data_IF_776101993256
#
_entry.id   IF_776101993256
#
_cell.length_a   1.000
_cell.length_b   1.000
_cell.length_c   1.000
_cell.angle_alpha   90.00
_cell.angle_beta   90.00
_cell.angle_gamma   90.00
#
_symmetry.space_group_name_H-M   'P 1'
#
loop_
_entity.id
_entity.type
_entity.pdbx_description
1 polymer ?
#
# COMPACT_ATOMS: atom_id res chain seq x y z
N UNK A 1 1.21 -7.04 -8.49
CA UNK A 1 0.92 -5.76 -8.91
C UNK A 1 1.65 -4.59 -8.22
N UNK A 2 1.74 -3.59 -9.12
CA UNK A 2 2.57 -2.30 -8.16
C UNK A 2 1.66 -1.52 -8.75
N UNK A 3 1.55 -0.68 -7.55
CA UNK A 3 0.64 0.44 -7.97
C UNK A 3 1.39 2.10 -7.24
N UNK A 4 2.65 2.58 -8.32
CA UNK A 4 3.51 3.73 -8.21
C UNK A 4 2.44 4.63 -7.38
N UNK A 5 3.22 5.76 -6.42
CA UNK A 5 2.46 7.28 -6.24
C UNK A 5 3.47 8.08 -7.66
N UNK A 6 2.95 9.13 -7.53
CA UNK A 6 3.69 10.36 -8.64
C UNK A 6 4.90 10.24 -7.38
N UNK A 7 6.22 10.85 -8.44
CA UNK A 7 7.08 11.30 -7.91
C UNK A 7 7.44 12.85 -6.86
N UNK A 8 8.21 12.61 -5.64
CA UNK A 8 8.20 13.47 -5.16
C UNK A 8 9.65 13.80 -4.60
N UNK A 9 10.22 15.49 -4.90
CA UNK A 9 11.27 16.05 -4.25
C UNK A 9 11.38 16.25 -3.16
N UNK A 10 12.32 15.45 -2.04
CA UNK A 10 11.86 15.65 -0.57
C UNK A 10 13.31 16.62 -0.22
N UNK A 11 12.94 18.18 0.38
CA UNK A 11 14.20 19.06 0.44
C UNK A 11 15.01 18.36 1.64
N UNK A 12 16.05 18.72 1.66
CA UNK A 12 17.17 18.64 2.70
C UNK A 12 16.77 18.56 4.76
N UNK A 13 15.90 19.66 4.25
CA UNK A 13 15.72 20.63 6.06
C UNK A 13 13.68 21.12 5.43
N UNK A 14 12.74 21.12 6.83
CA UNK A 14 11.76 22.00 6.65
C UNK A 14 11.09 21.14 7.64
N UNK A 15 9.71 21.49 7.86
CA UNK A 15 8.48 20.78 8.80
C UNK A 15 8.04 19.93 7.40
N UNK A 16 7.51 18.25 8.05
CA UNK A 16 6.64 17.37 7.42
C UNK A 16 6.20 17.44 5.82
N UNK A 17 5.99 17.14 5.32
CA UNK A 17 5.34 16.94 3.90
C UNK A 17 4.09 16.21 4.20
N UNK A 18 2.93 16.42 3.01
CA UNK A 18 2.00 15.47 3.47
C UNK A 18 1.43 15.97 2.11
N UNK A 19 1.78 14.71 1.43
CA UNK A 19 0.85 14.55 -0.19
C UNK A 19 -0.13 13.70 0.02
N UNK A 20 -1.16 13.61 -1.34
CA UNK A 20 -2.90 13.20 -0.93
C UNK A 20 -2.74 12.99 -2.61
N UNK A 21 -3.01 11.91 -3.38
CA UNK A 21 -3.22 10.85 -4.52
C UNK A 21 -3.99 10.14 -4.95
N UNK A 22 -5.02 10.54 -5.90
CA UNK A 22 -5.66 8.82 -6.44
C UNK A 22 -4.83 8.55 -7.55
N UNK A 23 -4.93 7.08 -7.22
CA UNK A 23 -3.98 6.35 -8.30
C UNK A 23 -5.18 5.01 -9.05
N UNK A 24 -5.05 5.05 -10.07
CA UNK A 24 -5.92 3.82 -10.77
C UNK A 24 -5.14 2.94 -10.75
N UNK A 25 -5.86 1.66 -10.01
CA UNK A 25 -4.94 0.14 -10.60
C UNK A 25 -5.26 -0.45 -11.17
N UNK A 26 -6.66 0.08 -12.06
CA UNK A 26 -6.32 -0.75 -13.80
C UNK A 26 -6.65 -2.15 -13.35
N UNK A 27 -7.27 -1.97 -12.18
CA UNK A 27 -8.18 -3.54 -11.98
C UNK A 27 -8.90 -3.64 -12.26
N UNK A 28 -9.68 -4.29 -13.39
CA UNK A 28 -11.03 -4.30 -14.10
C UNK A 28 -11.82 -5.51 -13.61
N UNK A 29 -11.36 -6.40 -12.85
CA UNK A 29 -12.45 -7.16 -12.56
C UNK A 29 -11.99 -7.52 -11.00
N UNK A 30 -13.10 -8.55 -10.20
CA UNK A 30 -13.41 -8.19 -8.71
C UNK A 30 -11.86 -9.17 -8.31
N UNK A 31 -10.89 -9.52 -7.26
CA UNK A 31 -9.89 -10.40 -6.70
C UNK A 31 -9.94 -10.09 -5.38
N UNK A 32 -9.59 -10.77 -4.87
CA UNK A 32 -9.21 -11.67 -3.65
C UNK A 32 -7.48 -10.95 -3.07
N UNK A 33 -7.63 -10.44 -2.46
CA UNK A 33 -6.00 -10.19 -1.77
C UNK A 33 -5.47 -10.72 -0.79
N UNK A 34 -4.59 -11.24 -0.97
CA UNK A 34 -3.81 -12.18 -0.06
C UNK A 34 -2.54 -11.55 0.70
N UNK A 35 -1.75 -10.60 0.33
CA UNK A 35 -0.80 -9.70 0.89
C UNK A 35 -1.03 -8.21 0.40
N UNK A 36 -0.40 -7.45 1.11
CA UNK A 36 -0.24 -5.87 0.90
C UNK A 36 0.92 -5.41 1.49
N UNK A 37 1.69 -4.42 0.43
CA UNK A 37 2.73 -3.95 1.01
C UNK A 37 2.85 -2.89 0.64
N UNK A 38 3.11 -1.32 1.64
CA UNK A 38 3.65 -0.42 0.99
C UNK A 38 5.63 -0.69 1.10
N UNK A 39 6.21 -0.51 -0.38
CA UNK A 39 7.28 0.38 -0.17
C UNK A 39 7.58 1.18 -0.63
N UNK A 40 8.55 2.37 0.17
CA UNK A 40 9.20 3.14 -0.28
C UNK A 40 10.25 2.74 -1.25
N UNK A 41 10.33 3.42 -2.58
CA UNK A 41 11.72 3.17 -3.35
C UNK A 41 13.02 3.57 -3.47
N UNK A 42 13.95 2.64 -2.78
CA UNK A 42 15.33 2.92 -2.59
C UNK A 42 15.33 4.13 -1.64
N UNK A 43 16.18 4.89 -1.97
CA UNK A 43 16.25 6.08 -1.04
C UNK A 43 15.10 7.03 -0.26
N UNK A 44 14.00 6.62 -0.73
CA UNK A 44 12.38 7.21 -0.41
C UNK A 44 12.60 6.45 0.92
N UNK A 45 12.81 4.99 1.36
CA UNK A 45 12.64 4.76 2.24
C UNK A 45 13.41 5.33 3.83
N UNK A 46 14.42 6.44 3.88
CA UNK A 46 14.78 7.26 4.40
C UNK A 46 13.74 8.21 4.76
N UNK A 47 13.06 8.89 3.97
CA UNK A 47 11.84 9.84 4.21
C UNK A 47 11.03 9.87 4.66
N UNK A 48 10.53 8.45 3.71
CA UNK A 48 8.53 8.30 4.12
C UNK A 48 8.31 7.38 5.98
N UNK A 49 8.11 8.92 6.35
CA UNK A 49 7.38 8.08 7.87
C UNK A 49 6.20 7.62 7.95
N UNK A 50 5.23 7.94 7.20
CA UNK A 50 4.19 7.21 7.23
C UNK A 50 3.62 7.23 5.77
N UNK A 51 2.73 6.03 5.29
CA UNK A 51 2.09 5.74 3.81
C UNK A 51 1.00 5.08 4.15
N UNK A 52 -0.34 5.91 4.02
CA UNK A 52 -1.74 5.54 4.37
C UNK A 52 -2.33 5.05 3.11
N UNK A 53 -2.75 4.13 2.91
CA UNK A 53 -4.01 3.69 1.72
C UNK A 53 -5.10 3.54 1.93
N UNK A 54 -5.61 4.23 0.85
CA UNK A 54 -7.34 3.53 1.45
C UNK A 54 -7.70 3.40 -0.33
N UNK A 55 -9.38 2.49 0.03
CA UNK A 55 -10.06 1.95 -1.21
C UNK A 55 -11.08 3.00 -1.17
N UNK A 56 -11.22 4.28 -2.75
CA UNK A 56 -12.49 4.94 -2.86
C UNK A 56 -13.26 4.41 -4.27
N UNK A 57 -14.85 4.80 -4.11
CA UNK A 57 -15.35 3.46 -4.99
C UNK A 57 -16.21 5.19 -5.24
N UNK A 58 -16.47 4.87 -7.22
CA UNK A 58 -17.47 5.94 -7.36
C UNK A 58 -19.15 6.22 -7.03
N UNK A 59 -19.35 7.27 -6.53
CA UNK A 59 -20.30 8.00 -5.88
C UNK A 59 -21.07 8.38 -6.51
N UNK A 60 -22.40 7.50 -7.51
CA UNK A 60 -23.41 8.40 -8.52
C UNK A 60 -22.35 9.12 -9.38
N UNK A 61 -22.52 10.60 -10.25
CA UNK A 61 -22.09 11.74 -11.03
C UNK A 61 -21.43 12.33 -9.88
N UNK A 62 -21.36 12.62 -8.72
CA UNK A 62 -21.04 13.34 -8.40
C UNK A 62 -19.61 13.09 -7.34
N UNK A 63 -18.84 12.05 -7.79
CA UNK A 63 -17.40 11.77 -7.13
C UNK A 63 -17.04 10.66 -6.77
N UNK A 64 -16.47 10.24 -5.80
CA UNK A 64 -15.63 9.22 -5.14
C UNK A 64 -15.96 9.26 -3.87
N UNK A 65 -16.35 8.24 -3.28
CA UNK A 65 -16.73 8.01 -1.57
C UNK A 65 -15.94 7.05 -1.20
N UNK A 66 -15.35 7.29 0.68
CA UNK A 66 -14.16 6.37 0.72
C UNK A 66 -14.68 4.98 1.14
N UNK A 67 -14.62 3.92 0.89
CA UNK A 67 -15.08 2.49 0.90
C UNK A 67 -14.31 2.30 2.02
N UNK A 68 -13.42 2.24 2.24
CA UNK A 68 -12.51 1.27 3.66
C UNK A 68 -10.68 1.79 3.25
N UNK A 69 -9.92 1.63 4.30
CA UNK A 69 -8.78 1.28 4.54
C UNK A 69 -8.36 -0.02 4.33
N UNK A 70 -6.95 0.15 3.33
CA UNK A 70 -6.64 -1.03 2.50
C UNK A 70 -5.03 -1.45 3.36
N UNK A 71 -4.35 -0.48 3.80
CA UNK A 71 -3.29 -0.71 4.93
C UNK A 71 -2.45 0.64 5.27
N UNK A 72 -1.58 0.24 6.33
CA UNK A 72 -0.51 1.78 6.90
C UNK A 72 0.57 1.17 6.84
N UNK A 73 1.54 1.97 6.29
CA UNK A 73 2.72 2.01 6.48
C UNK A 73 2.92 2.83 7.57
N UNK A 74 3.95 2.33 8.47
CA UNK A 74 5.19 3.34 9.34
C UNK A 74 6.54 3.13 9.12
N UNK A 75 7.29 3.79 9.02
CA UNK A 75 8.46 3.35 8.77
C UNK A 75 9.24 2.33 8.99
N UNK A 76 9.73 1.42 8.29
CA UNK A 76 10.19 -0.35 8.55
C UNK A 76 9.24 -1.29 8.52
N UNK A 77 7.91 -0.96 8.51
CA UNK A 77 6.82 -1.90 8.45
C UNK A 77 6.81 -2.73 7.26
N UNK A 78 6.96 -4.15 7.15
CA UNK A 78 7.08 -5.09 6.56
C UNK A 78 5.72 -5.10 4.91
N UNK A 79 4.80 -6.25 5.72
CA UNK A 79 3.87 -5.95 4.97
C UNK A 79 2.98 -6.53 5.88
N UNK A 80 1.41 -6.97 5.11
CA UNK A 80 0.16 -7.97 5.53
C UNK A 80 -0.01 -8.42 4.37
N UNK A 81 -0.08 -10.10 5.29
CA UNK A 81 -0.46 -10.61 4.45
C UNK A 81 -2.31 -11.41 5.12
N UNK A 82 -3.41 -11.47 4.45
CA UNK A 82 -4.44 -11.82 5.00
C UNK A 82 -4.78 -13.15 5.10
N UNK A 83 -5.22 -13.65 6.12
CA UNK A 83 -4.75 -15.04 6.74
C UNK A 83 -5.62 -16.20 5.71
N UNK A 84 -5.24 -17.42 5.74
CA UNK A 84 -5.39 -18.58 4.75
C UNK A 84 -6.99 -18.98 5.11
N UNK A 85 -7.32 -18.55 3.61
CA UNK A 85 -8.87 -19.30 3.83
C UNK A 85 -9.72 -17.92 4.00
N UNK A 86 -9.01 -16.32 4.14
CA UNK A 86 -10.24 -15.56 3.93
C UNK A 86 -9.70 -14.50 2.61
N UNK A 87 -10.86 -14.41 2.19
CA UNK A 87 -10.68 -13.47 0.81
C UNK A 87 -10.62 -12.10 1.48
N UNK A 88 -9.73 -11.00 1.05
CA UNK A 88 -10.21 -9.64 1.07
C UNK A 88 -10.58 -9.06 -0.26
N UNK A 89 -11.45 -8.33 0.08
CA UNK A 89 -12.23 -8.18 -1.35
C UNK A 89 -11.81 -6.94 -1.82
N UNK A 90 -10.91 -7.01 -3.48
CA UNK A 90 -11.19 -5.64 -3.78
C UNK A 90 -11.87 -5.98 -5.23
N UNK A 91 -12.51 -4.73 -5.17
CA UNK A 91 -13.88 -4.85 -6.43
C UNK A 91 -13.38 -3.94 -7.52
N UNK A 92 -14.23 -4.14 -8.71
CA UNK A 92 -13.95 -3.23 -10.01
C UNK A 92 -14.36 -1.54 -9.90
N UNK A 93 -13.71 -1.03 -10.57
CA UNK A 93 -13.49 0.55 -10.42
C UNK A 93 -13.34 1.17 -8.78
N UNK A 94 -12.65 0.52 -7.91
CA UNK A 94 -12.83 0.90 -6.80
C UNK A 94 -10.73 1.75 -7.25
N UNK A 95 -11.17 2.52 -6.61
CA UNK A 95 -9.41 3.38 -6.62
C UNK A 95 -8.76 3.92 -5.80
N UNK A 96 -7.60 3.96 -6.04
CA UNK A 96 -7.00 4.21 -4.63
C UNK A 96 -6.50 5.43 -4.27
N UNK A 97 -6.71 5.76 -3.28
CA UNK A 97 -6.15 6.57 -2.55
C UNK A 97 -5.11 6.58 -2.03
N UNK A 98 -3.55 7.24 -1.88
CA UNK A 98 -2.28 7.72 -0.91
C UNK A 98 -2.28 8.46 -0.42
N UNK A 99 -2.19 8.36 0.75
CA UNK A 99 -1.49 9.41 2.03
C UNK A 99 -0.05 9.23 2.28
N UNK A 100 0.79 10.21 1.51
CA UNK A 100 2.23 10.24 1.76
C UNK A 100 2.06 11.52 2.68
N UNK A 101 3.38 11.08 4.33
CA UNK A 101 3.91 11.90 4.81
C UNK A 101 5.77 11.75 5.19
N UNK A 102 6.04 12.65 4.65
CA UNK A 102 7.81 12.61 4.32
C UNK A 102 8.94 13.33 5.24
N UNK A 103 9.41 13.09 5.95
CA UNK A 103 10.12 13.78 6.96
C UNK A 103 11.74 14.67 6.49
N UNK A 104 11.79 15.69 5.40
CA UNK A 104 12.58 16.46 5.21
C UNK A 104 14.09 16.03 6.08
N UNK A 105 14.89 16.01 5.52
CA UNK A 105 16.65 15.23 6.03
C UNK A 105 16.43 13.74 6.44
N UNK A 106 15.46 13.08 6.53
CA UNK A 106 15.14 11.88 6.91
C UNK A 106 15.69 11.17 8.33
N UNK A 107 15.71 9.64 7.95
CA UNK A 107 15.78 9.42 9.27
C UNK A 107 17.53 8.24 8.95
N UNK A 108 18.37 8.10 9.54
CA UNK A 108 19.82 7.52 9.73
C UNK A 108 20.57 7.95 8.31
N UNK A 109 21.73 7.50 8.42
CA UNK A 109 22.29 7.87 7.35
C UNK A 109 23.12 8.52 5.77
N UNK A 110 21.58 7.97 5.69
CA UNK A 110 21.50 7.97 3.87
C UNK A 110 20.81 9.32 3.68
N UNK A 111 20.15 9.99 4.37
CA UNK A 111 19.42 11.33 3.69
C UNK A 111 19.89 13.00 4.33
N UNK A 112 20.90 12.78 5.54
CA UNK A 112 20.89 13.70 6.54
C UNK A 112 21.77 15.07 5.80
N UNK A 113 20.57 15.75 5.58
CA UNK A 113 21.33 17.05 4.82
C UNK A 113 20.77 17.39 3.70
N UNK A 114 20.19 15.82 2.61
CA UNK A 114 20.61 16.41 1.48
C UNK A 114 19.22 15.89 0.91
N UNK A 115 18.94 16.96 -0.32
CA UNK A 115 17.81 16.79 -1.21
C UNK A 115 17.51 15.30 -2.01
N UNK A 116 16.64 14.43 -1.70
CA UNK A 116 16.04 13.35 -2.12
C UNK A 116 15.08 13.51 -3.00
N UNK A 117 15.92 13.09 -4.30
CA UNK A 117 14.46 13.64 -5.90
C UNK A 117 14.16 12.09 -6.06
N UNK A 118 12.81 12.39 -6.93
CA UNK A 118 12.47 11.25 -7.56
C UNK A 118 11.91 10.14 -6.60
N UNK A 119 11.43 10.87 -5.08
CA UNK A 119 10.92 9.49 -4.39
C UNK A 119 9.47 8.97 -4.79
N UNK A 120 9.52 7.72 -4.80
CA UNK A 120 8.24 6.63 -4.90
C UNK A 120 8.04 6.19 -3.76
N UNK A 121 6.22 6.09 -3.61
CA UNK A 121 6.02 5.12 -2.95
C UNK A 121 5.37 3.97 -3.37
N UNK A 122 5.28 3.25 -3.49
CA UNK A 122 5.18 1.68 -4.22
C UNK A 122 4.05 0.90 -3.40
N UNK A 123 2.72 0.47 -3.64
CA UNK A 123 1.89 -0.50 -3.42
C UNK A 123 1.99 -1.79 -3.79
N UNK A 124 1.93 -2.65 -3.45
CA UNK A 124 2.42 -4.32 -4.10
C UNK A 124 0.98 -4.62 -3.36
N UNK A 125 0.33 -4.98 -4.22
CA UNK A 125 -0.84 -5.98 -4.06
C UNK A 125 -0.55 -7.25 -4.56
N UNK A 126 -1.14 -8.26 -4.01
CA UNK A 126 -1.08 -9.77 -4.08
C UNK A 126 -2.11 -10.55 -4.33
N UNK A 127 -2.95 -11.29 -5.29
CA UNK A 127 -3.88 -11.58 -5.76
C UNK A 127 -3.90 -13.32 -5.57
N UNK A 128 -5.05 -13.97 -4.82
CA UNK A 128 -5.57 -15.32 -5.00
C UNK A 128 -5.30 -15.30 -7.03
N UNK A 129 -5.30 -16.63 -7.06
CA UNK A 129 -5.91 -16.81 -8.63
C UNK A 129 -7.55 -16.45 -8.98
N UNK A 130 -7.87 -15.78 -10.41
CA UNK A 130 -9.02 -15.61 -10.63
C UNK A 130 -10.16 -17.40 -10.00
N UNK A 131 -11.20 -16.48 -9.62
CA UNK A 131 -11.62 -17.91 -9.52
C UNK A 131 -11.56 -18.19 -7.95
N UNK A 132 -10.61 -17.95 -7.11
CA UNK A 132 -10.60 -18.35 -5.84
C UNK A 132 -11.62 -18.83 -4.53
N UNK A 133 -12.66 -17.49 -4.79
CA UNK A 133 -13.82 -17.54 -4.49
C UNK A 133 -14.81 -18.79 -4.79
N UNK A 134 -14.71 -19.30 -5.91
CA UNK A 134 -15.37 -20.20 -6.58
C UNK A 134 -15.37 -21.63 -6.08
N UNK A 135 -13.99 -21.78 -6.00
CA UNK A 135 -13.57 -23.48 -5.39
C UNK A 135 -12.83 -23.22 -4.33
N UNK A 136 -13.07 -22.16 -3.47
CA UNK A 136 -13.13 -22.60 -2.38
C UNK A 136 -13.93 -21.99 -0.95
N UNK A 137 -13.94 -22.65 0.32
CA UNK A 137 -15.25 -22.10 0.86
C UNK A 137 -14.20 -21.08 1.67
N UNK A 138 -14.81 -19.66 1.49
CA UNK A 138 -13.95 -18.47 1.94
C UNK A 138 -14.39 -17.79 3.01
N UNK A 139 -14.10 -17.09 4.21
CA UNK A 139 -14.61 -15.79 4.63
C UNK A 139 -13.67 -14.68 3.62
N UNK A 140 -15.25 -13.78 3.19
CA UNK A 140 -15.45 -12.79 2.58
C UNK A 140 -15.09 -11.83 3.81
N UNK A 141 -14.07 -11.10 3.63
CA UNK A 141 -13.55 -9.55 4.28
C UNK A 141 -13.86 -8.76 3.45
N UNK A 142 -14.85 -7.86 4.30
CA UNK A 142 -15.42 -6.19 3.09
C UNK A 142 -14.21 -5.32 3.72
N UNK A 143 -13.47 -4.83 2.51
CA UNK A 143 -12.34 -3.61 3.26
C UNK A 143 -12.82 -2.68 3.94
N UNK A 144 -14.74 -2.45 3.84
CA UNK A 144 -15.36 -1.61 4.28
C UNK A 144 -15.13 -1.82 6.03
N UNK A 145 -15.02 -3.14 6.82
CA UNK A 145 -15.04 -3.73 7.95
C UNK A 145 -13.35 -4.38 8.23
N UNK A 146 -12.44 -3.74 7.30
CA UNK A 146 -11.58 -4.03 7.86
C UNK A 146 -10.74 -3.37 8.55
N UNK A 147 -10.48 -3.89 10.05
CA UNK A 147 -9.71 -3.34 11.09
C UNK A 147 -8.32 -3.49 10.70
N UNK A 148 -7.25 -3.11 10.74
CA UNK A 148 -5.71 -3.05 10.65
C UNK A 148 -5.05 -3.63 11.61
N UNK A 149 -5.52 -5.02 12.11
CA UNK A 149 -4.57 -5.77 12.82
C UNK A 149 -2.91 -5.43 12.76
N UNK A 150 -2.06 -5.29 13.74
CA UNK A 150 -0.64 -5.17 13.69
C UNK A 150 -0.53 -6.46 13.71
N UNK A 151 -0.19 -7.56 12.37
CA UNK A 151 0.18 -8.86 12.84
C UNK A 151 1.40 -9.01 12.94
N UNK A 152 2.32 -9.85 13.98
CA UNK A 152 3.31 -10.32 14.47
C UNK A 152 3.94 -11.29 13.21
N UNK A 153 4.21 -10.69 12.01
CA UNK A 153 4.26 -11.68 10.99
C UNK A 153 5.17 -10.96 9.95
N UNK A 154 6.35 -9.99 10.31
CA UNK A 154 7.32 -9.91 10.02
C UNK A 154 8.18 -10.83 9.40
N UNK A 155 8.55 -11.72 9.94
CA UNK A 155 9.67 -13.01 9.47
C UNK A 155 9.03 -14.16 8.59
N UNK A 156 8.13 -14.40 8.88
CA UNK A 156 6.63 -15.01 7.68
C UNK A 156 7.01 -14.45 6.53
N UNK A 157 6.40 -12.78 6.57
CA UNK A 157 6.27 -12.07 5.51
C UNK A 157 8.06 -12.39 4.56
N UNK A 158 9.18 -11.82 5.73
CA UNK A 158 10.15 -11.92 5.03
C UNK A 158 10.48 -12.88 4.22
N UNK A 159 10.03 -14.43 4.85
CA UNK A 159 10.87 -15.54 4.02
C UNK A 159 9.52 -15.70 3.08
N UNK A 160 8.39 -15.12 2.93
CA UNK A 160 7.52 -15.32 1.65
C UNK A 160 7.94 -14.48 0.91
N UNK A 161 8.00 -13.52 1.20
CA UNK A 161 8.51 -12.18 0.02
C UNK A 161 9.89 -12.36 -0.81
N UNK A 162 10.66 -13.03 0.06
CA UNK A 162 11.96 -12.97 -0.32
C UNK A 162 12.06 -14.62 -1.35
N UNK A 163 10.95 -14.55 -1.61
CA UNK A 163 10.59 -15.66 -2.64
C UNK A 163 9.57 -15.70 -3.78
N UNK A 164 9.19 -14.54 -3.64
CA UNK A 164 8.52 -13.73 -5.05
C UNK A 164 9.41 -12.90 -5.03
N UNK A 165 9.71 -12.42 -6.53
CA UNK A 165 10.36 -11.97 -7.09
C UNK A 165 10.14 -10.62 -6.32
N UNK A 166 11.19 -9.77 -5.32
CA UNK A 166 11.27 -8.71 -4.74
C UNK A 166 11.59 -7.67 -6.45
N UNK A 167 10.18 -6.89 -6.89
CA UNK A 167 10.52 -6.06 -7.94
C UNK A 167 11.63 -4.95 -6.96
N UNK A 168 12.73 -5.43 -8.00
CA UNK A 168 14.01 -4.68 -7.20
C UNK A 168 13.84 -3.29 -8.19
#
# INVERSE_FOLDING_TARGET
>A
MIIPSSSYDIPANGNDLWSREFVDAGITTNRCIKAVQVKPRGDAAAVVHHANSSVYVPKDDEGLDRYGMLTEYAMGKWGEMVPDGVAAQYRQEQKFKGTFTFSPGGVGATAQGEIIEDNVVEIGLWFHDEGYESVNTVYKQDLAHMTSSTMEQGNVMRKWLSRLIVIA
#
